data_IF_786585744925
#
_entry.id   IF_786585744925
#
_cell.length_a   1.000
_cell.length_b   1.000
_cell.length_c   1.000
_cell.angle_alpha   90.00
_cell.angle_beta   90.00
_cell.angle_gamma   90.00
#
_symmetry.space_group_name_H-M   'P 1'
#
loop_
_entity.id
_entity.type
_entity.pdbx_description
1 polymer ?
#
# COMPACT_ATOMS: atom_id res chain seq x y z
N UNK A 1 27.29 -0.58 -30.20
CA UNK A 1 27.06 -0.22 -28.38
C UNK A 1 25.34 -0.50 -28.08
N UNK A 2 25.14 -0.86 -27.47
CA UNK A 2 23.85 -1.15 -26.94
C UNK A 2 23.13 -0.39 -26.03
N UNK A 3 22.35 0.82 -26.58
CA UNK A 3 21.70 1.89 -24.87
C UNK A 3 20.36 1.20 -24.83
N UNK A 4 19.94 0.37 -24.61
CA UNK A 4 18.68 -0.64 -24.12
C UNK A 4 17.76 -0.09 -23.64
N UNK A 5 18.23 0.85 -21.91
CA UNK A 5 17.47 1.26 -20.70
C UNK A 5 16.78 0.10 -20.32
N UNK A 6 16.21 0.61 -20.04
CA UNK A 6 15.22 -0.49 -18.29
C UNK A 6 13.62 -0.81 -18.50
N UNK A 7 13.17 -1.52 -18.11
CA UNK A 7 11.68 -1.73 -17.90
C UNK A 7 10.63 -0.68 -17.88
N UNK A 8 9.33 -0.02 -18.32
CA UNK A 8 9.27 1.05 -18.11
C UNK A 8 8.58 0.84 -16.79
N UNK A 9 8.72 1.99 -15.93
CA UNK A 9 8.32 1.99 -14.36
C UNK A 9 6.47 1.44 -13.93
N UNK A 10 5.80 2.11 -15.52
CA UNK A 10 3.67 1.08 -14.79
C UNK A 10 4.10 -0.32 -15.01
N UNK A 11 5.23 -0.52 -15.64
CA UNK A 11 5.19 -2.19 -15.70
C UNK A 11 5.15 -3.16 -14.65
N UNK A 12 4.51 -3.83 -14.81
CA UNK A 12 4.47 -5.41 -13.81
C UNK A 12 3.99 -4.73 -12.38
N UNK A 13 4.04 -5.40 -11.43
CA UNK A 13 3.77 -5.72 -9.87
C UNK A 13 4.87 -5.20 -8.81
N UNK A 14 4.64 -4.75 -7.91
CA UNK A 14 5.41 -4.43 -6.61
C UNK A 14 6.13 -5.63 -6.91
N UNK A 15 5.63 -6.60 -6.18
CA UNK A 15 6.52 -8.03 -6.36
C UNK A 15 7.41 -8.28 -7.51
N UNK A 16 6.87 -8.63 -8.97
CA UNK A 16 7.49 -8.44 -10.42
C UNK A 16 8.79 -7.88 -10.74
N UNK A 17 9.05 -6.23 -9.65
CA UNK A 17 9.85 -4.97 -9.60
C UNK A 17 10.85 -5.62 -8.70
N UNK A 18 10.61 -5.65 -7.49
CA UNK A 18 11.34 -6.42 -6.68
C UNK A 18 12.09 -8.00 -6.88
N UNK A 19 11.61 -8.64 -7.42
CA UNK A 19 11.72 -10.02 -8.19
C UNK A 19 11.43 -11.26 -7.16
N UNK A 20 10.60 -10.21 -6.56
CA UNK A 20 9.68 -11.53 -5.25
C UNK A 20 8.23 -12.13 -5.31
N UNK A 21 8.70 -13.41 -4.60
CA UNK A 21 7.03 -14.18 -4.90
C UNK A 21 6.52 -13.52 -3.84
N UNK A 22 5.15 -12.52 -3.80
CA UNK A 22 4.63 -12.16 -2.51
C UNK A 22 3.25 -12.99 -2.52
N UNK A 23 3.08 -13.53 -1.63
CA UNK A 23 1.40 -14.20 -1.06
C UNK A 23 0.79 -13.64 -0.77
N UNK A 24 -0.55 -13.45 -0.59
CA UNK A 24 -1.36 -12.66 -0.07
C UNK A 24 -2.27 -13.79 1.41
N UNK A 25 -3.02 -13.12 2.04
CA UNK A 25 -3.95 -13.75 2.57
C UNK A 25 -4.98 -15.07 2.32
N UNK A 26 -5.18 -14.76 1.01
CA UNK A 26 -5.94 -15.40 0.30
C UNK A 26 -5.40 -16.80 -0.53
N UNK A 27 -4.22 -16.38 0.06
CA UNK A 27 -3.25 -18.09 -0.68
C UNK A 27 -2.89 -17.37 -2.52
N UNK A 28 -3.20 -16.53 -2.71
CA UNK A 28 -3.48 -15.47 -4.38
C UNK A 28 -2.05 -14.81 -4.20
N UNK A 29 -0.79 -15.19 -5.39
CA UNK A 29 0.17 -14.39 -5.16
C UNK A 29 0.01 -12.65 -5.78
N UNK A 30 0.63 -11.61 -5.76
CA UNK A 30 0.65 -10.43 -5.98
C UNK A 30 0.26 -10.64 -7.28
N UNK A 31 1.34 -10.91 -8.25
CA UNK A 31 1.34 -11.21 -9.58
C UNK A 31 -0.16 -11.43 -10.24
N UNK A 32 -0.59 -12.37 -9.81
CA UNK A 32 -1.90 -13.01 -10.18
C UNK A 32 -3.10 -12.03 -9.62
N UNK A 33 -3.07 -11.83 -8.81
CA UNK A 33 -4.24 -11.12 -8.41
C UNK A 33 -4.48 -9.62 -8.90
N UNK A 34 -3.05 -9.22 -8.84
CA UNK A 34 -3.03 -7.21 -9.70
C UNK A 34 -3.29 -7.47 -11.04
N UNK A 35 -2.77 -9.13 -11.69
CA UNK A 35 -3.27 -9.32 -13.02
C UNK A 35 -4.68 -9.17 -13.57
N UNK A 36 -5.24 -9.92 -12.69
CA UNK A 36 -6.83 -10.12 -12.72
C UNK A 36 -7.84 -8.96 -12.49
N UNK A 37 -7.39 -8.53 -11.14
CA UNK A 37 -8.61 -6.99 -10.21
C UNK A 37 -7.99 -5.73 -10.57
N UNK A 38 -6.22 -5.76 -11.27
CA UNK A 38 -5.77 -4.41 -11.18
C UNK A 38 -5.35 -4.31 -9.12
N UNK A 39 -4.49 -2.93 -9.45
CA UNK A 39 -4.45 -2.78 -8.29
C UNK A 39 -5.40 -1.93 -7.29
N UNK A 40 -5.56 -2.66 -6.07
CA UNK A 40 -6.90 -1.84 -5.37
C UNK A 40 -5.62 -1.51 -3.94
N UNK A 41 -5.17 -0.60 -4.12
CA UNK A 41 -4.62 0.00 -2.77
C UNK A 41 -5.24 1.14 -2.15
N UNK A 42 -4.52 1.68 -0.98
CA UNK A 42 -5.19 2.56 0.08
C UNK A 42 -3.73 3.47 0.07
N UNK A 43 -4.28 4.72 -0.44
CA UNK A 43 -3.47 5.47 -0.49
C UNK A 43 -1.84 5.02 -1.22
N UNK A 44 -1.98 4.30 -2.28
CA UNK A 44 -0.83 3.61 -3.42
C UNK A 44 0.34 3.01 -1.63
N UNK A 45 0.38 2.94 -0.51
CA UNK A 45 1.10 2.65 0.46
C UNK A 45 0.88 1.37 1.31
N UNK A 46 -0.58 0.75 0.83
CA UNK A 46 -1.40 -0.75 1.31
C UNK A 46 -1.97 -1.08 0.34
N UNK A 47 -2.25 -2.33 0.44
CA UNK A 47 -3.32 -3.31 -0.10
C UNK A 47 -3.79 -4.68 0.80
N UNK A 48 -4.93 -4.36 0.83
CA UNK A 48 -5.68 -5.36 1.68
C UNK A 48 -5.47 -6.73 1.73
N UNK A 49 -5.61 -7.61 0.61
CA UNK A 49 -5.18 -8.59 0.56
C UNK A 49 -3.74 -9.07 0.80
N UNK A 50 -2.76 -8.01 1.15
CA UNK A 50 -1.42 -7.96 1.46
C UNK A 50 -1.07 -7.39 2.71
N UNK A 51 -1.68 -7.70 3.84
CA UNK A 51 -1.22 -6.91 5.18
C UNK A 51 0.04 -6.99 5.56
N UNK A 52 0.56 -6.34 6.20
CA UNK A 52 2.08 -5.87 6.60
C UNK A 52 2.46 -5.50 5.55
N UNK A 53 2.37 -5.57 4.34
CA UNK A 53 2.90 -5.04 2.97
C UNK A 53 2.96 -3.18 2.96
N UNK A 54 4.06 -2.48 2.85
CA UNK A 54 3.83 -1.19 2.65
C UNK A 54 4.48 -0.75 1.20
N UNK A 55 3.89 -0.57 0.38
CA UNK A 55 4.28 -0.11 -1.06
C UNK A 55 4.40 1.77 -1.06
N UNK A 56 5.87 1.24 -1.96
CA UNK A 56 6.56 3.08 -2.04
C UNK A 56 6.46 3.21 -3.77
N UNK A 57 5.36 2.45 -4.39
CA UNK A 57 5.47 2.44 -6.41
C UNK A 57 4.14 3.67 -6.60
N UNK A 58 4.24 3.97 -7.36
CA UNK A 58 3.15 5.21 -7.89
C UNK A 58 1.56 4.48 -8.21
N UNK A 59 1.66 3.31 -8.09
CA UNK A 59 0.40 2.39 -8.59
C UNK A 59 -0.70 3.64 -7.82
N UNK A 60 -1.90 3.74 -8.02
CA UNK A 60 -2.85 4.77 -7.16
C UNK A 60 -2.22 5.78 -6.32
N UNK A 61 -0.70 6.19 -6.16
CA UNK A 61 -0.42 7.24 -5.55
C UNK A 61 0.24 8.40 -6.64
N UNK A 62 0.38 9.61 -5.67
CA UNK A 62 0.68 10.79 -6.69
C UNK A 62 2.51 10.84 -6.89
N UNK A 63 3.03 11.06 -7.89
CA UNK A 63 4.50 10.84 -8.34
C UNK A 63 4.41 12.80 -8.13
N UNK A 64 5.78 13.11 -7.95
CA UNK A 64 6.96 14.18 -8.12
C UNK A 64 7.84 13.35 -9.17
N UNK A 65 8.42 14.70 -9.62
CA UNK A 65 9.76 14.62 -10.56
C UNK A 65 11.02 14.36 -10.10
N UNK A 66 10.96 14.37 -8.18
CA UNK A 66 11.75 14.28 -7.58
C UNK A 66 11.51 12.88 -6.55
N UNK A 67 12.22 11.52 -6.97
CA UNK A 67 12.04 10.32 -6.51
C UNK A 67 12.04 10.49 -5.08
N UNK A 68 13.27 10.87 -4.32
CA UNK A 68 13.44 11.23 -2.99
C UNK A 68 12.31 11.83 -2.41
N UNK A 69 11.69 12.80 -3.03
CA UNK A 69 10.64 13.25 -2.16
C UNK A 69 9.57 12.14 -1.88
N UNK A 70 8.95 11.74 -2.85
CA UNK A 70 8.44 10.89 -3.01
C UNK A 70 8.54 10.08 -2.12
N UNK A 71 9.40 9.40 -1.90
CA UNK A 71 9.63 8.40 -0.69
C UNK A 71 10.12 9.10 0.31
N UNK A 72 10.18 9.75 0.87
CA UNK A 72 10.22 10.63 1.95
C UNK A 72 8.59 11.13 2.65
N UNK A 73 7.07 11.31 1.62
CA UNK A 73 6.75 11.44 2.11
C UNK A 73 5.99 10.00 2.37
N UNK A 74 6.12 9.08 1.53
CA UNK A 74 5.48 7.44 1.66
C UNK A 74 6.11 7.42 2.98
N UNK A 75 7.50 7.25 3.18
CA UNK A 75 7.99 7.05 4.75
C UNK A 75 7.06 7.44 5.54
N UNK A 76 6.81 8.76 6.16
CA UNK A 76 6.40 9.68 6.76
C UNK A 76 4.66 8.97 6.85
N UNK A 77 4.49 8.59 5.63
CA UNK A 77 2.63 8.40 5.29
C UNK A 77 2.28 7.38 6.42
N UNK A 78 3.52 6.14 6.30
CA UNK A 78 3.64 4.65 6.62
C UNK A 78 3.57 4.87 8.22
N UNK A 79 4.72 5.53 8.55
CA UNK A 79 4.83 5.62 9.85
C UNK A 79 3.58 6.02 10.66
N UNK A 80 3.07 7.40 10.61
CA UNK A 80 1.78 7.88 10.38
C UNK A 80 0.81 6.85 10.46
N UNK A 81 0.12 6.08 9.62
CA UNK A 81 -0.37 4.83 9.54
C UNK A 81 -0.18 3.50 11.03
N UNK A 82 1.00 3.73 11.10
CA UNK A 82 1.88 2.55 12.07
C UNK A 82 1.81 3.00 13.39
N UNK A 83 1.72 4.32 13.55
CA UNK A 83 1.46 4.93 14.94
C UNK A 83 0.10 4.98 15.29
N UNK A 84 -0.85 5.26 14.03
CA UNK A 84 -2.26 5.09 14.72
C UNK A 84 -2.94 3.60 14.58
N UNK A 85 -2.41 2.54 13.66
CA UNK A 85 -2.31 1.37 14.21
C UNK A 85 -1.83 0.52 15.63
N UNK A 86 -0.95 1.47 16.44
CA UNK A 86 -0.21 0.66 17.12
C UNK A 86 -0.74 1.51 19.01
N UNK A 87 -2.00 2.15 18.94
CA UNK A 87 -2.68 2.74 20.16
C UNK A 87 -3.34 1.63 20.77
N UNK A 88 -3.31 0.44 20.34
CA UNK A 88 -4.26 -1.18 20.84
C UNK A 88 -2.62 -1.98 20.84
N UNK A 89 -2.57 -2.34 21.90
CA UNK A 89 -1.47 -3.37 22.16
C UNK A 89 -2.77 -4.56 22.60
N UNK A 90 -2.48 -5.26 21.02
CA UNK A 90 -3.47 -6.51 21.63
C UNK A 90 -3.21 -7.56 19.70
N UNK A 91 -2.36 -8.18 20.17
CA UNK A 91 -1.82 -9.54 19.11
C UNK A 91 -3.36 -10.21 18.64
N UNK A 92 -2.70 -10.13 17.25
CA UNK A 92 -3.76 -10.92 15.99
C UNK A 92 -5.18 -9.54 15.81
N UNK A 93 -4.84 -8.79 14.43
CA UNK A 93 -5.84 -8.46 14.29
C UNK A 93 -5.43 -7.99 12.22
N UNK A 94 -6.69 -8.32 11.75
CA UNK A 94 -6.63 -8.45 10.96
C UNK A 94 -7.40 -6.64 10.37
N UNK A 95 -6.65 -6.35 9.48
CA UNK A 95 -7.45 -4.79 9.31
C UNK A 95 -8.91 -4.85 8.30
N UNK A 96 -10.20 -4.78 9.51
CA UNK A 96 -11.50 -4.42 8.87
C UNK A 96 -11.32 -2.90 9.31
N UNK A 97 -11.92 -2.48 7.46
CA UNK A 97 -12.08 -1.01 7.77
C UNK A 97 -13.11 -0.23 8.43
N UNK A 98 -13.91 -1.00 9.13
CA UNK A 98 -14.69 -0.40 9.96
C UNK A 98 -15.05 0.16 11.20
N UNK A 99 -14.08 0.54 11.05
CA UNK A 99 -13.50 1.65 12.57
C UNK A 99 -13.27 2.87 12.17
N UNK A 100 -13.35 3.62 11.29
CA UNK A 100 -13.06 4.96 10.70
C UNK A 100 -14.26 5.76 10.66
N UNK A 101 -16.05 5.06 10.59
CA UNK A 101 -16.92 5.50 10.08
C UNK A 101 -17.54 5.99 11.74
N UNK A 102 -17.40 5.77 12.87
CA UNK A 102 -18.14 5.63 14.26
C UNK A 102 -17.95 6.29 15.18
N UNK A 103 -16.31 7.24 14.68
CA UNK A 103 -16.06 8.61 15.86
C UNK A 103 -16.33 10.36 15.22
N UNK A 104 -16.87 10.43 14.04
CA UNK A 104 -18.00 11.69 13.41
C UNK A 104 -19.13 11.59 13.77
N UNK A 105 -19.55 10.96 14.22
CA UNK A 105 -21.54 11.09 14.38
C UNK A 105 -22.05 10.99 15.51
N UNK A 106 -21.11 11.79 16.54
CA UNK A 106 -22.06 11.34 17.64
C UNK A 106 -22.24 13.24 19.03
N UNK A 107 -21.15 14.50 18.19
CA UNK A 107 -21.34 15.23 19.46
C UNK A 107 -21.97 16.62 18.47
N UNK A 108 -22.97 16.52 18.31
CA UNK A 108 -23.58 18.24 18.01
C UNK A 108 -25.21 18.12 18.21
N UNK A 109 -25.59 17.77 19.41
CA UNK A 109 -26.87 18.44 19.94
C UNK A 109 -27.00 18.79 20.93
N UNK A 110 -26.57 19.90 21.75
CA UNK A 110 -26.89 20.67 22.87
C UNK A 110 -27.24 22.00 22.28
#
# INVERSE_FOLDING_TARGET
>A
MFATGFRAPPSGTPADKANLTVIGSNGISMSEEWSRCGPTTLHGVLDTKFPNLFLSGPQQASTSGNYRFNLDEYAKHVAYILSESNVEPMGNLSLSLQRLRRQNFGEHRS
#
